data_IF_780441089148
#
_entry.id   IF_780441089148
#
_cell.length_a   1.000
_cell.length_b   1.000
_cell.length_c   1.000
_cell.angle_alpha   90.00
_cell.angle_beta   90.00
_cell.angle_gamma   90.00
#
_symmetry.space_group_name_H-M   'P 1'
#
loop_
_entity.id
_entity.type
_entity.pdbx_description
1 polymer ?
#
# COMPACT_ATOMS: atom_id res chain seq x y z
N UNK A 1 4.72 -24.44 -73.18
CA UNK A 1 5.61 -25.57 -72.19
C UNK A 1 6.85 -25.01 -72.50
N UNK A 2 7.09 -23.94 -71.78
CA UNK A 2 8.64 -23.19 -70.93
C UNK A 2 9.49 -24.04 -69.77
N UNK A 3 10.12 -25.11 -69.90
CA UNK A 3 10.98 -25.89 -69.09
C UNK A 3 11.71 -26.78 -70.24
N UNK A 4 12.88 -27.23 -69.78
CA UNK A 4 13.71 -27.14 -68.78
C UNK A 4 15.42 -26.46 -69.43
N UNK A 5 15.13 -25.08 -70.18
CA UNK A 5 16.27 -24.63 -70.84
C UNK A 5 16.95 -22.92 -69.68
N UNK A 6 16.31 -22.78 -68.57
CA UNK A 6 16.39 -21.75 -67.71
C UNK A 6 16.40 -20.64 -68.20
N UNK A 7 15.30 -20.02 -68.79
CA UNK A 7 14.65 -19.40 -69.55
C UNK A 7 13.13 -19.03 -69.12
N UNK A 8 13.14 -17.13 -68.77
CA UNK A 8 11.84 -16.77 -67.76
C UNK A 8 11.28 -16.12 -69.16
N UNK A 9 10.21 -16.01 -69.28
CA UNK A 9 9.59 -14.93 -69.73
C UNK A 9 8.46 -13.53 -68.83
N UNK A 10 8.77 -12.56 -69.74
CA UNK A 10 7.82 -11.53 -68.81
C UNK A 10 6.48 -11.24 -70.37
N UNK A 11 5.88 -10.84 -70.09
CA UNK A 11 4.83 -10.02 -71.00
C UNK A 11 4.47 -8.36 -70.85
N UNK A 12 4.75 -7.57 -71.21
CA UNK A 12 4.63 -6.36 -71.49
C UNK A 12 3.75 -6.00 -72.83
N UNK A 13 2.49 -5.69 -72.59
CA UNK A 13 1.41 -5.20 -73.60
C UNK A 13 0.83 -6.30 -74.50
N UNK A 14 1.72 -6.46 -75.44
CA UNK A 14 1.31 -7.35 -76.78
C UNK A 14 2.53 -8.16 -77.09
N UNK A 15 3.79 -8.36 -76.57
CA UNK A 15 4.92 -8.54 -77.17
C UNK A 15 5.35 -9.59 -75.82
N UNK A 16 5.99 -10.76 -75.76
CA UNK A 16 6.18 -12.10 -74.85
C UNK A 16 7.73 -11.51 -75.13
N UNK A 17 8.39 -11.01 -74.02
CA UNK A 17 10.26 -11.14 -74.02
C UNK A 17 10.07 -12.22 -73.14
N UNK A 18 11.90 -12.96 -74.02
CA UNK A 18 11.89 -14.18 -73.05
C UNK A 18 13.25 -13.75 -72.71
N UNK A 19 13.76 -13.77 -71.28
CA UNK A 19 15.55 -13.27 -70.73
C UNK A 19 16.02 -14.73 -69.91
N UNK A 20 17.14 -14.68 -70.01
CA UNK A 20 17.96 -16.40 -69.83
C UNK A 20 17.44 -15.77 -67.86
N UNK A 21 17.06 -16.96 -67.60
CA UNK A 21 16.76 -17.29 -66.05
C UNK A 21 18.12 -16.64 -65.27
N UNK A 22 18.03 -15.32 -64.36
CA UNK A 22 18.96 -14.72 -63.28
C UNK A 22 19.23 -15.93 -62.55
N UNK A 23 20.46 -16.44 -62.78
CA UNK A 23 21.01 -17.62 -61.41
C UNK A 23 21.00 -16.82 -59.76
N UNK A 24 20.28 -17.86 -59.49
CA UNK A 24 19.62 -17.22 -57.71
C UNK A 24 21.18 -17.38 -57.06
N UNK A 25 21.63 -15.93 -56.92
CA UNK A 25 22.60 -15.59 -56.11
C UNK A 25 22.22 -16.40 -54.39
N UNK A 26 23.05 -17.51 -54.43
CA UNK A 26 23.05 -17.96 -53.15
C UNK A 26 23.48 -16.75 -52.09
N UNK A 27 22.38 -16.33 -51.14
CA UNK A 27 22.99 -15.57 -49.93
C UNK A 27 24.18 -16.31 -49.41
N UNK A 28 25.41 -15.39 -48.81
CA UNK A 28 26.68 -15.80 -48.12
C UNK A 28 26.14 -16.67 -46.67
N UNK A 29 26.52 -17.57 -46.74
CA UNK A 29 26.27 -18.87 -45.51
C UNK A 29 26.74 -18.13 -44.59
N UNK A 30 26.08 -17.54 -43.35
CA UNK A 30 26.29 -16.45 -42.35
C UNK A 30 26.81 -17.97 -41.48
N UNK A 31 28.23 -17.89 -41.17
CA UNK A 31 28.66 -18.86 -40.38
C UNK A 31 27.80 -19.04 -39.04
N UNK A 32 27.22 -20.13 -38.78
CA UNK A 32 26.69 -20.04 -37.29
C UNK A 32 27.55 -20.90 -36.65
N UNK A 33 27.87 -20.04 -35.33
CA UNK A 33 28.81 -21.20 -33.84
C UNK A 33 27.33 -21.51 -33.18
N UNK A 34 27.84 -22.87 -32.95
CA UNK A 34 26.79 -23.28 -31.50
C UNK A 34 27.54 -23.16 -30.25
N UNK A 35 26.20 -22.50 -29.21
CA UNK A 35 27.14 -23.10 -28.48
C UNK A 35 25.92 -23.90 -27.71
N UNK A 36 26.63 -24.28 -26.09
CA UNK A 36 26.29 -25.64 -25.39
C UNK A 36 26.27 -24.84 -23.99
N UNK A 37 25.85 -25.85 -23.22
CA UNK A 37 26.13 -25.10 -21.49
C UNK A 37 24.84 -26.11 -20.40
N UNK A 38 25.30 -25.96 -19.40
CA UNK A 38 24.51 -25.75 -18.18
C UNK A 38 24.33 -24.32 -17.61
N UNK A 39 23.00 -24.31 -17.00
CA UNK A 39 22.43 -23.12 -15.86
C UNK A 39 22.32 -23.40 -15.10
N UNK A 40 22.96 -23.53 -13.57
CA UNK A 40 22.41 -24.12 -12.16
C UNK A 40 22.08 -22.73 -11.31
N UNK A 41 21.44 -23.18 -9.88
CA UNK A 41 21.55 -22.12 -8.83
C UNK A 41 22.27 -21.87 -8.37
N UNK A 42 22.38 -20.92 -6.95
CA UNK A 42 23.37 -21.56 -6.17
C UNK A 42 23.89 -22.34 -5.08
N UNK A 43 22.76 -22.95 -5.17
CA UNK A 43 23.28 -25.07 -4.84
C UNK A 43 23.64 -25.52 -4.84
N UNK A 44 24.01 -25.33 -6.26
CA UNK A 44 24.23 -26.37 -7.39
C UNK A 44 23.03 -27.52 -8.22
N UNK A 45 21.93 -26.97 -7.92
CA UNK A 45 20.95 -27.41 -8.69
C UNK A 45 20.51 -26.86 -10.16
N UNK A 46 20.49 -27.72 -11.01
CA UNK A 46 20.43 -27.76 -12.59
C UNK A 46 19.24 -26.95 -12.96
N UNK A 47 18.84 -25.26 -13.32
CA UNK A 47 17.87 -24.97 -13.41
C UNK A 47 17.08 -24.97 -14.93
N UNK A 48 15.73 -25.96 -14.69
CA UNK A 48 14.93 -25.63 -16.06
C UNK A 48 13.88 -24.10 -16.08
N UNK A 49 14.16 -23.81 -17.44
CA UNK A 49 13.13 -22.38 -18.17
C UNK A 49 13.52 -21.69 -17.68
N UNK A 50 15.53 -21.24 -17.93
CA UNK A 50 15.95 -20.25 -17.67
C UNK A 50 16.21 -19.88 -19.53
N UNK A 51 15.45 -18.45 -19.71
CA UNK A 51 15.55 -17.36 -21.03
C UNK A 51 16.99 -17.39 -21.13
N UNK A 52 17.56 -18.29 -22.79
CA UNK A 52 19.36 -17.51 -22.68
C UNK A 52 18.96 -16.90 -24.54
N UNK A 53 19.28 -15.70 -24.32
CA UNK A 53 19.15 -14.97 -25.39
C UNK A 53 20.09 -13.76 -25.66
N UNK A 54 20.79 -13.81 -27.41
CA UNK A 54 21.56 -12.73 -27.43
C UNK A 54 21.14 -11.59 -27.82
N UNK A 55 22.05 -10.52 -27.31
CA UNK A 55 21.80 -9.50 -26.50
C UNK A 55 21.54 -8.86 -28.05
N UNK A 56 20.31 -7.92 -27.89
CA UNK A 56 20.09 -7.43 -28.88
C UNK A 56 19.03 -7.76 -30.50
N UNK A 57 18.85 -9.48 -29.79
CA UNK A 57 18.10 -10.21 -31.24
C UNK A 57 17.21 -10.65 -30.44
N UNK A 58 16.27 -11.49 -31.23
CA UNK A 58 14.95 -12.47 -30.65
C UNK A 58 15.76 -13.37 -30.81
N UNK A 59 17.45 -13.88 -31.36
CA UNK A 59 17.66 -15.43 -31.32
C UNK A 59 18.36 -15.64 -29.92
N UNK A 60 17.19 -16.98 -29.62
CA UNK A 60 17.37 -17.52 -28.08
C UNK A 60 16.78 -18.56 -28.00
N UNK A 61 17.02 -19.34 -26.71
CA UNK A 61 16.56 -21.28 -26.28
C UNK A 61 16.05 -20.62 -24.56
N UNK A 62 15.70 -21.82 -24.21
CA UNK A 62 14.88 -22.24 -22.77
C UNK A 62 16.09 -23.31 -22.34
N UNK A 63 15.94 -23.42 -21.39
CA UNK A 63 16.85 -24.16 -20.53
C UNK A 63 16.18 -25.70 -20.62
N UNK A 64 16.62 -26.90 -20.73
CA UNK A 64 15.47 -27.95 -20.46
C UNK A 64 15.57 -28.42 -19.00
N UNK A 65 14.84 -29.52 -19.16
CA UNK A 65 14.87 -30.44 -17.43
C UNK A 65 15.85 -30.64 -16.54
N UNK A 66 17.14 -30.69 -17.38
CA UNK A 66 18.51 -30.84 -16.28
C UNK A 66 19.51 -29.55 -16.63
N UNK A 67 18.66 -28.26 -16.86
CA UNK A 67 18.92 -27.11 -17.56
C UNK A 67 20.43 -26.93 -18.12
N UNK A 68 20.05 -27.64 -18.99
CA UNK A 68 21.15 -27.71 -20.50
C UNK A 68 20.52 -26.59 -21.33
N UNK A 69 21.11 -25.88 -22.14
CA UNK A 69 20.68 -25.48 -23.35
C UNK A 69 22.06 -25.83 -24.27
N UNK A 70 20.88 -25.53 -25.94
CA UNK A 70 21.82 -25.27 -26.87
C UNK A 70 21.14 -24.28 -27.70
N UNK A 71 22.18 -22.99 -28.61
CA UNK A 71 22.09 -22.02 -29.44
C UNK A 71 22.82 -21.89 -30.66
N UNK A 72 22.07 -21.71 -31.41
CA UNK A 72 23.16 -21.68 -32.40
C UNK A 72 22.44 -20.02 -32.71
N UNK A 73 23.98 -19.05 -32.32
CA UNK A 73 24.60 -17.71 -32.69
C UNK A 73 24.99 -17.39 -34.10
N UNK A 74 24.92 -15.97 -34.51
CA UNK A 74 25.91 -15.29 -35.40
C UNK A 74 26.95 -15.36 -35.24
N UNK A 75 28.22 -15.17 -35.86
CA UNK A 75 29.61 -14.84 -35.35
C UNK A 75 29.92 -13.68 -35.27
N UNK A 76 28.80 -12.85 -35.33
CA UNK A 76 28.81 -11.15 -34.96
C UNK A 76 28.21 -11.64 -33.53
N UNK A 77 28.16 -12.73 -33.47
CA UNK A 77 27.12 -12.18 -31.41
C UNK A 77 28.14 -12.10 -30.23
N UNK A 78 28.16 -11.29 -29.62
CA UNK A 78 29.30 -10.82 -28.72
C UNK A 78 28.96 -11.53 -26.99
N UNK A 79 27.43 -11.32 -26.96
CA UNK A 79 26.86 -11.11 -25.58
C UNK A 79 25.87 -11.64 -25.21
N UNK A 80 25.93 -12.96 -24.72
CA UNK A 80 24.18 -13.66 -24.14
C UNK A 80 23.91 -13.24 -22.80
N UNK A 81 22.10 -13.14 -22.73
CA UNK A 81 21.71 -12.92 -21.46
C UNK A 81 20.78 -13.82 -21.14
N UNK A 82 21.44 -14.46 -19.59
CA UNK A 82 20.69 -15.41 -18.79
C UNK A 82 19.56 -14.89 -17.92
N UNK A 83 18.40 -14.99 -18.02
CA UNK A 83 17.43 -14.14 -17.01
C UNK A 83 16.07 -15.56 -16.86
N UNK A 84 16.22 -15.49 -15.20
CA UNK A 84 14.84 -16.37 -14.71
C UNK A 84 14.37 -15.57 -13.94
N UNK A 85 12.90 -16.18 -13.93
CA UNK A 85 12.00 -15.17 -12.72
C UNK A 85 12.50 -15.24 -11.35
N UNK A 86 12.53 -13.95 -10.43
CA UNK A 86 13.29 -14.35 -9.32
C UNK A 86 14.82 -14.31 -9.56
N UNK A 87 15.35 -14.34 -9.91
CA UNK A 87 17.05 -14.16 -10.15
C UNK A 87 17.79 -13.37 -10.50
N UNK A 88 18.48 -12.83 -10.70
CA UNK A 88 19.97 -11.91 -10.95
C UNK A 88 19.98 -12.32 -12.61
N UNK A 89 19.69 -11.40 -13.57
CA UNK A 89 19.99 -11.52 -15.03
C UNK A 89 21.39 -11.39 -15.11
N UNK A 90 22.22 -12.74 -15.92
CA UNK A 90 23.75 -12.23 -16.31
C UNK A 90 24.21 -12.63 -17.64
N UNK A 91 24.90 -10.96 -17.89
CA UNK A 91 25.06 -10.91 -19.57
C UNK A 91 26.59 -11.91 -19.20
N UNK A 92 26.77 -12.98 -20.40
CA UNK A 92 28.12 -13.68 -20.76
C UNK A 92 28.67 -13.34 -21.91
N UNK A 93 29.82 -12.92 -22.16
CA UNK A 93 30.20 -12.44 -23.23
C UNK A 93 31.12 -14.22 -24.17
N UNK A 94 30.80 -14.06 -25.12
CA UNK A 94 30.86 -15.33 -26.14
C UNK A 94 32.02 -15.69 -26.27
N UNK A 95 33.12 -14.96 -26.59
CA UNK A 95 34.19 -14.92 -27.08
C UNK A 95 34.64 -16.36 -28.25
N UNK A 96 35.84 -17.00 -27.56
CA UNK A 96 35.63 -18.02 -28.32
C UNK A 96 35.49 -19.57 -28.01
N UNK A 97 34.89 -19.67 -26.58
CA UNK A 97 34.33 -20.29 -25.98
C UNK A 97 32.51 -21.03 -26.46
N UNK A 98 32.43 -22.10 -26.64
CA UNK A 98 32.12 -23.25 -27.29
C UNK A 98 30.43 -24.06 -26.39
N UNK A 99 31.40 -23.84 -24.73
CA UNK A 99 30.91 -24.43 -23.62
C UNK A 99 30.98 -23.41 -22.60
N UNK A 100 29.42 -23.02 -21.97
CA UNK A 100 29.25 -22.53 -20.74
C UNK A 100 29.02 -23.32 -19.69
N UNK A 101 29.57 -23.13 -18.33
CA UNK A 101 28.67 -23.43 -17.17
C UNK A 101 27.84 -22.21 -16.35
N UNK A 102 26.66 -22.15 -16.33
CA UNK A 102 26.96 -20.24 -15.87
C UNK A 102 25.75 -21.15 -14.14
N UNK A 103 25.65 -20.03 -13.45
CA UNK A 103 25.08 -20.27 -11.76
C UNK A 103 24.67 -18.56 -11.66
N UNK A 104 23.24 -18.89 -11.55
CA UNK A 104 22.51 -17.47 -11.58
C UNK A 104 22.00 -17.35 -9.89
N UNK A 105 22.46 -16.54 -9.45
CA UNK A 105 21.57 -16.13 -8.28
C UNK A 105 20.69 -16.12 -8.13
N UNK A 106 20.37 -16.17 -6.66
CA UNK A 106 19.03 -15.67 -6.37
C UNK A 106 18.32 -14.26 -5.87
N UNK A 107 17.65 -13.37 -6.78
CA UNK A 107 17.43 -12.22 -6.90
C UNK A 107 16.87 -12.15 -5.12
N UNK A 108 17.42 -11.73 -4.16
CA UNK A 108 17.34 -11.26 -3.21
C UNK A 108 17.04 -9.72 -3.22
N UNK A 109 15.74 -9.24 -2.93
CA UNK A 109 15.02 -7.52 -2.91
C UNK A 109 15.48 -7.80 -1.22
N UNK A 110 16.91 -7.91 -0.73
CA UNK A 110 16.72 -6.74 0.36
C UNK A 110 16.39 -5.77 0.20
N UNK A 111 15.33 -5.18 0.55
CA UNK A 111 14.76 -3.57 0.64
C UNK A 111 15.36 -3.01 1.89
N UNK A 112 16.38 -2.54 1.87
CA UNK A 112 17.31 -1.68 2.93
C UNK A 112 16.32 -0.77 3.74
N UNK A 113 15.64 -0.60 4.60
CA UNK A 113 14.83 0.12 5.16
C UNK A 113 15.48 1.28 5.51
N UNK A 114 15.17 2.13 4.73
CA UNK A 114 15.54 3.41 5.19
C UNK A 114 14.65 4.41 6.13
N UNK A 115 15.10 4.99 7.30
CA UNK A 115 14.39 5.47 8.28
C UNK A 115 14.77 7.00 7.98
N UNK A 116 13.74 7.79 8.11
CA UNK A 116 14.07 9.25 8.09
C UNK A 116 14.07 9.60 9.81
N UNK A 117 15.51 10.56 10.32
CA UNK A 117 15.91 10.84 11.71
C UNK A 117 15.93 12.51 11.96
N UNK A 118 15.31 12.95 11.94
CA UNK A 118 15.35 14.32 12.57
C UNK A 118 15.26 14.92 10.90
N UNK A 119 15.97 15.54 10.50
CA UNK A 119 16.20 16.09 8.87
C UNK A 119 16.97 15.15 8.12
N UNK A 120 17.34 13.83 8.49
CA UNK A 120 18.56 13.21 8.16
C UNK A 120 17.93 11.59 7.34
N UNK A 121 18.21 11.02 6.42
CA UNK A 121 17.59 9.53 6.27
C UNK A 121 19.29 8.79 6.63
N UNK A 122 19.04 7.89 7.48
CA UNK A 122 19.89 6.60 8.51
C UNK A 122 19.33 5.09 7.93
N UNK A 123 20.46 4.23 7.34
CA UNK A 123 19.74 2.73 7.56
C UNK A 123 19.59 2.72 9.01
N UNK A 124 18.71 1.42 8.90
CA UNK A 124 18.46 1.19 9.89
C UNK A 124 19.38 0.63 11.21
N UNK A 125 20.58 0.10 10.29
CA UNK A 125 21.70 -0.85 11.21
C UNK A 125 22.35 0.15 12.00
N UNK A 126 22.14 1.74 11.06
CA UNK A 126 23.23 2.44 12.32
C UNK A 126 22.62 3.33 12.89
N UNK A 127 21.33 2.91 13.37
CA UNK A 127 20.60 3.77 14.41
C UNK A 127 21.18 3.63 15.95
N UNK A 128 21.90 4.39 16.70
CA UNK A 128 22.30 3.87 17.91
C UNK A 128 21.37 3.95 18.98
N UNK A 129 19.84 4.21 18.52
CA UNK A 129 18.81 4.22 19.38
C UNK A 129 17.51 3.80 18.93
N UNK A 130 16.08 3.36 19.94
CA UNK A 130 15.00 2.74 20.13
C UNK A 130 14.59 3.69 18.69
N UNK A 131 14.84 3.35 17.55
CA UNK A 131 13.51 3.73 16.45
C UNK A 131 12.93 2.68 15.82
N UNK A 132 11.99 2.81 15.94
CA UNK A 132 10.57 1.82 15.13
C UNK A 132 10.00 2.41 14.30
N UNK A 133 10.31 1.87 12.87
CA UNK A 133 9.62 2.29 11.49
C UNK A 133 8.94 1.25 11.01
N UNK A 134 7.37 1.95 10.14
CA UNK A 134 6.25 0.96 9.39
C UNK A 134 6.59 1.47 8.18
N UNK A 135 6.67 0.59 7.03
CA UNK A 135 6.39 1.15 5.76
C UNK A 135 4.77 0.90 6.13
N UNK A 136 4.16 1.80 5.30
CA UNK A 136 2.68 1.58 4.90
C UNK A 136 3.10 0.91 3.77
N UNK A 137 2.65 -0.52 3.57
CA UNK A 137 2.27 -1.40 2.46
C UNK A 137 0.82 -1.34 1.51
N UNK A 138 0.52 -1.85 0.67
CA UNK A 138 -0.61 -2.11 0.23
C UNK A 138 -1.71 -2.80 1.36
N UNK A 139 -1.57 -3.84 2.36
CA UNK A 139 -2.49 -4.09 3.39
C UNK A 139 -2.46 -3.26 4.08
N UNK A 140 -2.12 -2.18 4.38
CA UNK A 140 -1.87 -1.36 5.77
C UNK A 140 -3.00 -0.30 5.02
N UNK A 141 -3.00 -0.22 4.06
CA UNK A 141 -3.53 0.72 2.97
C UNK A 141 -4.86 0.46 2.48
N UNK A 142 -4.92 -0.92 2.11
CA UNK A 142 -6.25 -1.93 2.36
C UNK A 142 -7.30 -1.94 3.53
N UNK A 143 -6.82 -1.73 4.49
CA UNK A 143 -7.25 -1.28 5.76
C UNK A 143 -8.54 -0.34 5.80
N UNK A 144 -9.76 -0.56 5.53
CA UNK A 144 -10.60 0.70 5.44
C UNK A 144 -10.84 1.17 6.73
N UNK A 145 -9.30 2.23 7.17
CA UNK A 145 -9.41 3.55 8.71
C UNK A 145 -9.77 4.39 8.07
N UNK A 146 -9.96 4.95 8.99
CA UNK A 146 -11.22 6.29 8.98
C UNK A 146 -10.21 7.45 9.53
N UNK A 147 -8.99 6.65 9.89
CA UNK A 147 -7.54 7.89 9.91
C UNK A 147 -6.42 6.42 10.47
N UNK A 148 -5.26 7.99 10.03
CA UNK A 148 -3.67 7.16 10.40
C UNK A 148 -3.86 6.56 11.38
N UNK A 149 -3.82 7.19 12.64
CA UNK A 149 -3.55 6.64 14.18
C UNK A 149 -4.08 5.65 14.36
N UNK A 150 -5.32 5.19 14.14
CA UNK A 150 -5.69 3.74 14.44
C UNK A 150 -5.41 2.68 13.51
N UNK A 151 -4.91 2.85 12.85
CA UNK A 151 -3.80 2.14 11.59
C UNK A 151 -2.68 1.68 12.67
N UNK A 152 -1.97 2.68 13.28
CA UNK A 152 -0.99 1.99 13.89
C UNK A 152 -0.88 1.46 15.29
N UNK A 153 -2.27 0.79 15.83
CA UNK A 153 -2.44 -0.41 16.76
C UNK A 153 -2.30 -1.64 16.15
N UNK A 154 -1.40 -1.97 17.82
CA UNK A 154 -0.42 -3.15 17.54
C UNK A 154 0.40 -3.72 16.45
N UNK A 155 0.92 -2.36 15.56
CA UNK A 155 1.64 -2.72 14.59
C UNK A 155 2.91 -1.39 15.27
N UNK A 156 3.65 -1.20 16.03
CA UNK A 156 4.51 -0.58 16.76
C UNK A 156 4.34 -1.30 18.12
N UNK A 157 5.51 -1.99 18.51
CA UNK A 157 5.87 -2.19 20.14
C UNK A 157 5.94 -0.68 20.72
N UNK A 158 5.18 -0.97 22.14
CA UNK A 158 5.55 0.48 22.77
C UNK A 158 4.90 1.57 22.39
N UNK A 159 3.98 1.85 21.55
CA UNK A 159 3.15 2.87 21.10
C UNK A 159 1.64 2.24 21.64
N UNK A 160 1.19 3.35 22.70
CA UNK A 160 0.07 2.32 23.38
C UNK A 160 -1.23 3.59 22.22
N UNK A 161 -2.07 3.18 21.51
CA UNK A 161 -3.12 3.44 20.70
C UNK A 161 -4.72 3.75 21.53
N UNK A 162 -4.92 5.10 22.03
CA UNK A 162 -5.85 4.51 22.71
C UNK A 162 -7.39 5.87 22.28
N UNK A 163 -8.10 5.12 21.24
CA UNK A 163 -9.13 6.06 21.00
C UNK A 163 -10.34 6.13 21.82
N UNK A 164 -10.93 7.43 22.34
CA UNK A 164 -11.73 7.59 23.32
C UNK A 164 -13.18 7.49 22.53
N UNK A 165 -13.20 7.46 21.19
CA UNK A 165 -14.14 7.79 20.36
C UNK A 165 -14.95 6.93 19.20
N UNK A 166 -16.07 6.68 19.06
CA UNK A 166 -15.93 6.23 17.14
C UNK A 166 -16.90 7.23 16.65
N UNK A 167 -16.79 8.58 17.31
CA UNK A 167 -17.47 9.76 16.43
C UNK A 167 -16.71 9.78 15.19
N UNK A 168 -17.38 9.93 13.97
CA UNK A 168 -17.18 9.75 12.82
C UNK A 168 -16.39 11.50 12.63
N UNK A 169 -14.92 11.28 11.66
CA UNK A 169 -14.12 12.71 12.06
C UNK A 169 -13.46 13.02 13.24
N UNK A 170 -13.84 13.31 14.43
CA UNK A 170 -13.77 13.07 15.67
C UNK A 170 -13.05 11.71 16.20
N UNK A 171 -12.77 10.73 15.85
CA UNK A 171 -11.59 9.95 16.50
C UNK A 171 -10.46 10.15 17.01
N UNK A 172 -10.19 11.18 17.29
CA UNK A 172 -8.91 11.63 18.05
C UNK A 172 -8.42 10.83 18.81
N UNK A 173 -7.06 10.20 18.08
CA UNK A 173 -6.67 8.72 18.89
C UNK A 173 -5.45 9.15 19.79
N UNK A 174 -5.54 9.47 20.99
CA UNK A 174 -4.14 9.21 22.07
C UNK A 174 -3.44 8.81 21.53
N UNK A 175 -2.14 8.95 21.51
CA UNK A 175 -0.84 8.20 20.88
C UNK A 175 0.05 8.09 22.24
N UNK A 176 0.67 7.56 22.83
CA UNK A 176 1.21 7.20 23.96
C UNK A 176 2.64 6.33 23.95
N UNK A 177 3.73 6.92 23.76
CA UNK A 177 4.96 6.49 23.58
C UNK A 177 5.60 5.63 25.29
N UNK A 178 5.67 4.92 24.98
CA UNK A 178 5.73 3.86 26.04
C UNK A 178 4.89 4.68 27.68
N UNK A 179 3.63 4.38 27.22
CA UNK A 179 2.89 4.73 28.12
C UNK A 179 3.09 6.30 28.43
N UNK A 180 2.23 6.80 29.70
CA UNK A 180 2.09 8.30 30.33
C UNK A 180 3.79 8.55 31.16
N UNK A 181 4.05 9.68 30.24
CA UNK A 181 5.92 10.44 30.58
C UNK A 181 5.12 11.42 31.61
N UNK A 182 3.66 12.09 31.57
CA UNK A 182 3.81 13.35 32.28
C UNK A 182 2.17 13.09 32.74
N UNK A 183 2.14 14.28 33.67
CA UNK A 183 0.36 13.86 34.80
C UNK A 183 0.02 15.17 33.63
N UNK A 184 0.20 16.05 33.13
CA UNK A 184 -0.73 16.98 32.22
C UNK A 184 -0.82 16.94 30.54
N UNK A 185 0.18 16.29 30.15
CA UNK A 185 0.32 16.09 28.97
C UNK A 185 1.27 15.38 27.78
N UNK A 186 0.78 14.13 27.96
CA UNK A 186 2.24 13.00 27.06
C UNK A 186 1.69 12.85 25.76
N UNK A 187 1.42 13.61 25.14
CA UNK A 187 1.04 13.60 23.80
C UNK A 187 2.55 13.56 23.14
N UNK A 188 3.03 12.95 22.36
CA UNK A 188 4.17 13.52 21.38
C UNK A 188 3.73 13.85 20.34
N UNK A 189 5.13 14.65 19.90
CA UNK A 189 5.45 15.73 18.77
C UNK A 189 5.22 14.98 17.62
N UNK A 190 4.15 15.09 16.50
CA UNK A 190 4.04 14.70 15.09
C UNK A 190 4.70 15.50 14.27
N UNK A 191 5.22 14.94 13.42
CA UNK A 191 6.38 15.77 12.67
C UNK A 191 6.16 15.25 11.60
N UNK A 192 5.53 16.11 10.06
CA UNK A 192 5.21 15.58 8.81
C UNK A 192 5.88 16.27 7.76
N UNK A 193 7.28 15.27 7.27
CA UNK A 193 8.49 15.56 6.27
C UNK A 193 8.98 17.28 6.60
N UNK A 194 9.24 16.89 8.03
CA UNK A 194 10.41 17.74 8.57
C UNK A 194 9.03 19.00 9.27
N UNK A 195 8.08 19.15 9.09
CA UNK A 195 7.13 20.47 9.76
C UNK A 195 6.44 19.51 11.26
N UNK A 196 7.14 20.37 12.16
CA UNK A 196 6.10 19.95 13.45
C UNK A 196 4.60 20.06 13.46
N UNK A 197 4.29 19.80 14.47
CA UNK A 197 2.72 20.22 15.09
C UNK A 197 1.77 20.06 14.03
N UNK A 198 1.74 19.08 12.88
CA UNK A 198 0.68 18.67 12.44
C UNK A 198 -0.25 17.62 12.57
N UNK A 199 -1.65 17.97 12.48
CA UNK A 199 -2.49 16.77 12.90
C UNK A 199 -2.38 15.80 12.52
N UNK A 200 -2.13 14.58 12.61
CA UNK A 200 -1.89 13.18 11.75
C UNK A 200 -3.57 12.84 11.70
N UNK A 201 -4.71 12.97 12.05
CA UNK A 201 -5.74 13.04 11.88
C UNK A 201 -6.38 13.56 10.43
N UNK A 202 -5.57 14.63 10.00
CA UNK A 202 -5.97 15.47 8.59
C UNK A 202 -5.19 14.71 7.50
N UNK A 203 -4.05 13.77 7.82
CA UNK A 203 -3.70 12.95 6.52
C UNK A 203 -3.86 11.89 6.19
N UNK A 204 -4.20 11.81 5.34
CA UNK A 204 -4.35 10.50 3.87
C UNK A 204 -3.33 9.58 4.02
N UNK A 205 -3.88 8.47 4.81
CA UNK A 205 -2.79 6.81 4.74
C UNK A 205 -2.29 6.66 3.32
N UNK A 206 -3.37 6.76 2.44
CA UNK A 206 -2.60 6.35 1.05
C UNK A 206 -1.27 7.21 0.52
N UNK A 207 -1.54 8.28 1.03
CA UNK A 207 0.50 9.56 0.66
C UNK A 207 1.27 9.26 1.97
N UNK A 208 1.29 8.56 2.80
CA UNK A 208 2.11 8.20 3.70
C UNK A 208 3.05 6.90 3.03
N UNK A 209 4.49 7.28 2.94
CA UNK A 209 5.51 6.42 2.61
C UNK A 209 6.08 5.49 3.77
N UNK A 210 6.45 6.39 4.72
CA UNK A 210 6.80 5.73 6.17
C UNK A 210 6.40 6.71 7.51
N UNK A 211 6.30 5.58 8.40
CA UNK A 211 5.97 6.53 9.81
C UNK A 211 7.17 5.91 11.00
N UNK A 212 7.93 6.53 11.35
CA UNK A 212 9.22 6.38 12.00
C UNK A 212 8.79 7.16 13.46
N UNK A 213 8.97 6.27 14.51
CA UNK A 213 9.27 6.15 15.58
C UNK A 213 9.90 6.51 16.54
N UNK A 214 10.55 7.81 17.04
CA UNK A 214 11.33 7.96 17.91
C UNK A 214 11.19 7.84 19.07
N UNK A 215 11.64 6.68 20.02
CA UNK A 215 11.61 6.45 21.65
C UNK A 215 12.13 6.75 22.30
N UNK A 216 13.53 7.35 22.62
CA UNK A 216 14.86 7.65 22.89
C UNK A 216 14.53 9.02 23.23
N UNK A 217 15.52 9.93 24.33
CA UNK A 217 15.53 10.84 24.22
C UNK A 217 17.13 11.79 22.98
N UNK A 218 17.86 10.27 22.76
CA UNK A 218 18.81 10.52 22.41
C UNK A 218 18.61 10.68 20.46
N UNK A 219 17.39 10.25 19.89
CA UNK A 219 17.02 10.02 18.97
C UNK A 219 15.99 11.14 18.54
N UNK A 220 15.50 11.77 19.69
CA UNK A 220 14.44 13.02 19.74
C UNK A 220 14.94 14.15 19.80
N UNK A 221 16.10 13.94 20.49
CA UNK A 221 16.51 15.59 21.14
C UNK A 221 16.81 16.41 20.00
N UNK A 222 16.96 16.24 18.28
CA UNK A 222 16.91 17.01 17.68
C UNK A 222 15.55 17.64 17.57
N UNK A 223 14.48 16.89 17.98
CA UNK A 223 13.62 18.11 18.03
C UNK A 223 13.04 19.16 19.10
N UNK A 224 14.08 19.12 20.17
CA UNK A 224 14.09 19.98 21.32
C UNK A 224 12.99 19.31 22.55
N UNK A 225 12.82 20.30 22.90
CA UNK A 225 11.84 20.10 24.61
C UNK A 225 10.31 19.40 23.92
N UNK A 226 10.12 20.01 22.59
CA UNK A 226 8.35 19.35 22.89
C UNK A 226 8.59 17.62 22.39
N UNK A 227 9.98 17.37 22.16
CA UNK A 227 10.10 16.03 21.90
C UNK A 227 10.31 14.97 23.50
N UNK A 228 10.21 15.50 24.50
CA UNK A 228 10.25 14.29 25.81
C UNK A 228 9.23 13.74 26.02
N UNK A 229 8.31 13.32 25.30
CA UNK A 229 7.09 12.22 24.76
C UNK A 229 7.66 11.20 23.99
N UNK A 230 8.86 11.90 23.15
CA UNK A 230 8.86 11.05 21.58
C UNK A 230 8.67 11.96 20.76
N UNK A 231 8.81 11.46 19.56
CA UNK A 231 8.67 11.96 17.98
C UNK A 231 8.09 11.16 16.93
N UNK A 232 6.50 11.15 16.22
CA UNK A 232 6.13 10.60 15.18
C UNK A 232 6.21 11.06 14.54
N UNK A 233 7.68 10.68 13.40
CA UNK A 233 8.11 11.39 12.11
C UNK A 233 7.13 10.81 10.99
N UNK A 234 6.44 10.97 9.83
CA UNK A 234 5.70 10.60 8.92
C UNK A 234 6.68 11.65 7.93
N UNK A 235 6.84 10.45 6.39
CA UNK A 235 7.21 10.60 5.43
C UNK A 235 6.45 10.59 4.57
N UNK A 236 6.05 11.39 3.55
CA UNK A 236 4.89 10.99 2.50
C UNK A 236 5.78 10.65 1.17
N UNK A 237 4.91 10.05 0.08
CA UNK A 237 5.49 9.39 -1.00
C UNK A 237 5.92 10.69 -1.94
N UNK A 238 7.35 10.77 -2.40
CA UNK A 238 7.62 11.29 -3.51
C UNK A 238 7.93 10.20 -4.62
N UNK A 239 8.24 11.10 -5.99
CA UNK A 239 8.48 10.75 -7.20
C UNK A 239 10.04 10.18 -6.93
N UNK A 240 9.78 9.21 -6.93
CA UNK A 240 11.33 8.03 -6.50
C UNK A 240 11.93 7.25 -7.99
N UNK A 241 12.61 8.38 -8.69
CA UNK A 241 13.30 8.44 -10.07
C UNK A 241 13.07 7.47 -10.89
N UNK A 242 11.78 7.20 -10.92
CA UNK A 242 10.79 6.57 -11.94
C UNK A 242 10.50 6.92 -13.39
N UNK A 243 11.21 6.29 -13.72
CA UNK A 243 11.48 6.55 -15.36
C UNK A 243 9.91 6.59 -16.34
N UNK A 244 8.99 5.97 -15.56
CA UNK A 244 7.93 5.76 -16.03
C UNK A 244 6.29 6.60 -14.99
N UNK A 245 5.94 7.15 -15.31
CA UNK A 245 4.52 7.71 -14.74
C UNK A 245 3.64 6.57 -14.27
N UNK A 246 3.60 6.70 -12.82
CA UNK A 246 2.54 5.83 -12.66
C UNK A 246 1.49 6.45 -11.85
N UNK A 247 0.24 5.84 -12.11
CA UNK A 247 -1.12 6.38 -12.20
C UNK A 247 -1.27 5.05 -10.96
N UNK A 248 -1.83 5.37 -9.90
CA UNK A 248 -2.70 4.42 -8.64
C UNK A 248 -3.96 5.25 -8.66
N UNK A 249 -4.78 4.42 -8.91
CA UNK A 249 -6.24 4.96 -8.36
C UNK A 249 -6.95 3.41 -7.01
N UNK A 250 -7.07 3.83 -6.20
CA UNK A 250 -7.52 3.13 -4.83
C UNK A 250 -9.15 3.36 -4.40
N UNK A 251 -9.83 2.52 -4.03
CA UNK A 251 -10.93 2.82 -3.48
C UNK A 251 -11.41 1.91 -2.69
N UNK A 252 -12.24 2.00 -1.53
CA UNK A 252 -12.58 1.29 -0.73
C UNK A 252 -14.36 1.67 0.17
N UNK A 253 -14.73 1.15 0.05
CA UNK A 253 -15.95 0.92 1.01
C UNK A 253 -16.08 -0.30 1.80
N UNK A 254 -16.83 0.30 3.14
CA UNK A 254 -17.02 -0.06 4.09
C UNK A 254 -18.29 0.22 4.85
N UNK A 255 -18.73 -1.38 5.83
CA UNK A 255 -19.79 -0.87 6.39
C UNK A 255 -19.52 -1.42 7.81
N UNK A 256 -19.91 -0.36 8.60
CA UNK A 256 -19.98 -0.24 9.69
C UNK A 256 -21.42 -0.32 11.01
N UNK A 257 -20.99 -1.89 11.96
CA UNK A 257 -22.32 -2.42 12.32
C UNK A 257 -22.27 -2.01 14.08
N UNK A 258 -22.86 -1.14 14.71
CA UNK A 258 -22.63 -0.78 15.53
C UNK A 258 -22.52 -2.35 17.22
N UNK A 259 -21.22 -2.74 17.64
CA UNK A 259 -21.17 -3.36 18.39
C UNK A 259 -22.33 -3.32 19.47
N UNK A 260 -23.30 -4.16 20.15
CA UNK A 260 -24.30 -4.49 21.49
C UNK A 260 -23.35 -4.63 22.43
N UNK A 261 -22.72 -4.12 22.87
CA UNK A 261 -22.04 -4.05 24.60
C UNK A 261 -22.73 -4.73 25.60
N UNK A 262 -23.96 -4.17 25.55
CA UNK A 262 -24.95 -3.91 26.68
C UNK A 262 -26.59 -4.18 26.25
N UNK A 263 -26.95 -5.19 26.53
CA UNK A 263 -28.71 -5.47 26.20
C UNK A 263 -29.40 -4.28 26.82
N UNK A 264 -29.98 -3.62 26.56
CA UNK A 264 -30.45 -2.70 26.98
C UNK A 264 -32.29 -3.08 27.26
N UNK A 265 -32.66 -3.36 28.31
CA UNK A 265 -33.97 -3.45 28.72
C UNK A 265 -34.87 -2.50 27.65
N UNK A 266 -34.74 -2.39 26.26
CA UNK A 266 -35.68 -1.54 26.12
C UNK A 266 -37.34 -1.56 26.50
N UNK A 267 -37.44 -3.11 26.88
CA UNK A 267 -39.02 -3.58 27.41
C UNK A 267 -39.41 -2.68 28.71
N UNK A 268 -40.22 -1.55 28.36
CA UNK A 268 -40.95 -0.65 29.45
C UNK A 268 -41.35 -1.50 30.33
N UNK A 269 -42.81 -2.24 30.05
CA UNK A 269 -43.46 -3.10 31.51
C UNK A 269 -42.51 -3.98 31.98
N UNK A 270 -41.69 -4.45 31.89
CA UNK A 270 -40.49 -5.17 31.84
C UNK A 270 -39.76 -4.56 32.93
N UNK A 271 -39.25 -3.47 32.89
CA UNK A 271 -38.81 -2.49 33.67
C UNK A 271 -39.10 -1.87 34.69
N UNK A 272 -40.77 -1.43 34.33
CA UNK A 272 -41.46 -1.11 35.61
C UNK A 272 -41.72 -1.98 36.61
N UNK A 273 -41.78 -3.77 36.09
CA UNK A 273 -42.25 -4.96 36.95
C UNK A 273 -40.90 -4.80 37.80
N UNK A 274 -39.75 -4.77 37.35
CA UNK A 274 -38.07 -5.01 38.00
C UNK A 274 -38.19 -3.53 39.22
N UNK A 275 -38.81 -1.89 38.88
CA UNK A 275 -38.73 -1.13 39.84
C UNK A 275 -39.89 -1.62 40.94
N UNK A 276 -41.04 -2.42 40.36
CA UNK A 276 -41.57 -2.98 41.60
C UNK A 276 -41.16 -3.95 42.39
N UNK A 277 -40.28 -4.67 42.16
CA UNK A 277 -39.67 -5.97 42.95
C UNK A 277 -38.86 -5.39 43.84
N UNK A 278 -38.07 -3.91 43.39
CA UNK A 278 -37.08 -3.70 44.29
C UNK A 278 -37.98 -2.75 45.68
N UNK A 279 -39.14 -2.04 44.82
CA UNK A 279 -39.49 -0.68 45.84
C UNK A 279 -40.41 -2.34 46.98
N UNK A 280 -40.86 -3.58 46.05
CA UNK A 280 -41.73 -4.27 47.25
C UNK A 280 -40.39 -4.61 48.45
N UNK A 281 -39.34 -4.46 48.35
CA UNK A 281 -38.23 -4.73 49.33
C UNK A 281 -38.49 -2.95 50.21
N UNK A 282 -38.81 -2.36 49.94
CA UNK A 282 -38.80 -0.85 50.83
C UNK A 282 -40.13 -1.40 51.49
N UNK A 283 -40.30 -0.94 52.93
CA UNK A 283 -42.25 -1.03 53.05
C UNK A 283 -42.86 0.47 53.36
N UNK A 284 -42.27 1.53 52.60
CA UNK A 284 -42.72 2.65 52.26
C UNK A 284 -42.90 2.85 51.08
N UNK A 285 -44.66 3.12 50.96
CA UNK A 285 -45.14 3.30 49.36
C UNK A 285 -44.86 4.75 48.91
N UNK A 286 -44.31 5.73 49.41
CA UNK A 286 -43.99 6.91 49.38
C UNK A 286 -42.56 6.77 47.96
N UNK A 287 -41.91 5.80 48.22
CA UNK A 287 -40.59 5.48 47.51
C UNK A 287 -40.72 4.65 45.58
N UNK A 288 -42.08 4.48 45.81
CA UNK A 288 -42.63 3.98 44.41
C UNK A 288 -42.46 5.12 43.23
N UNK A 289 -41.53 5.01 42.41
CA UNK A 289 -41.41 5.93 41.18
C UNK A 289 -42.60 6.32 40.16
N UNK A 290 -43.92 4.92 40.06
CA UNK A 290 -45.03 4.27 39.07
C UNK A 290 -46.16 4.38 40.39
N UNK A 291 -47.27 4.82 39.50
CA UNK A 291 -48.78 4.06 40.20
C UNK A 291 -48.98 2.96 40.24
N UNK A 292 -49.62 2.20 41.11
CA UNK A 292 -50.41 0.79 41.03
C UNK A 292 -50.98 1.19 39.30
N UNK A 293 -51.29 -0.35 38.57
CA UNK A 293 -51.62 -0.53 37.23
C UNK A 293 -51.51 -0.26 36.52
N UNK A 294 -50.51 0.56 36.46
CA UNK A 294 -49.34 1.40 35.09
C UNK A 294 -48.99 0.17 34.54
N UNK A 295 -48.39 -0.53 34.75
CA UNK A 295 -47.58 -2.08 34.45
C UNK A 295 -48.46 -2.94 33.69
N UNK A 296 -49.53 -2.73 34.39
CA UNK A 296 -50.71 -4.30 33.34
C UNK A 296 -51.41 -3.07 32.24
N UNK A 297 -51.67 -1.43 32.39
CA UNK A 297 -51.64 -1.31 31.59
C UNK A 297 -51.14 -0.73 30.59
N UNK A 298 -49.98 -1.06 30.79
CA UNK A 298 -48.58 -0.59 29.49
C UNK A 298 -48.41 -1.95 28.72
N UNK A 299 -48.85 -2.89 29.39
CA UNK A 299 -48.71 -4.67 29.13
C UNK A 299 -49.93 -4.49 28.15
N UNK A 300 -51.47 -4.02 28.19
CA UNK A 300 -52.54 -4.49 27.42
C UNK A 300 -52.72 -3.39 26.49
N UNK A 301 -52.23 -2.20 26.90
CA UNK A 301 -52.44 -0.95 25.79
C UNK A 301 -51.64 -0.65 24.74
N UNK A 302 -50.11 -1.34 25.33
CA UNK A 302 -48.52 -1.16 23.98
C UNK A 302 -48.70 -2.07 22.84
N UNK A 303 -49.71 -2.96 22.86
CA UNK A 303 -50.23 -3.44 21.10
C UNK A 303 -51.27 -2.90 21.17
N UNK A 304 -51.98 -2.18 21.04
CA UNK A 304 -52.83 -1.66 20.79
C UNK A 304 -52.81 0.30 20.22
N UNK A 305 -52.34 0.87 21.21
CA UNK A 305 -52.12 2.09 21.05
C UNK A 305 -50.15 2.47 21.02
N UNK A 306 -49.27 2.02 20.33
CA UNK A 306 -48.02 2.02 20.80
C UNK A 306 -47.30 3.74 20.69
N UNK A 307 -48.05 4.71 20.14
CA UNK A 307 -47.55 5.77 20.24
C UNK A 307 -48.07 6.63 21.79
N UNK A 308 -48.97 5.99 22.02
CA UNK A 308 -49.25 6.48 23.79
C UNK A 308 -48.85 5.56 24.97
N UNK A 309 -48.22 4.43 24.57
CA UNK A 309 -48.13 3.80 25.40
C UNK A 309 -46.17 2.91 24.82
N UNK A 310 -45.44 3.56 24.15
CA UNK A 310 -44.39 3.30 23.58
C UNK A 310 -43.48 2.64 24.60
N UNK A 311 -42.56 1.24 23.26
CA UNK A 311 -41.65 0.74 23.65
C UNK A 311 -40.67 0.84 23.34
N UNK A 312 -39.91 1.69 23.06
CA UNK A 312 -38.87 2.26 22.01
C UNK A 312 -37.30 1.54 22.78
N UNK A 313 -36.55 0.78 21.71
CA UNK A 313 -35.59 0.78 21.48
C UNK A 313 -34.97 1.81 21.71
N UNK A 314 -34.11 2.65 22.19
CA UNK A 314 -33.81 3.86 21.77
C UNK A 314 -32.10 4.05 21.35
N UNK A 315 -31.34 2.03 21.74
CA UNK A 315 -30.50 2.11 20.83
C UNK A 315 -30.60 1.91 19.54
N UNK A 316 -31.81 1.52 19.15
CA UNK A 316 -32.04 1.84 17.32
C UNK A 316 -32.43 2.91 16.89
N UNK A 317 -32.93 3.73 17.51
CA UNK A 317 -33.38 5.18 17.31
C UNK A 317 -32.19 6.22 17.14
N UNK A 318 -30.76 5.99 18.07
CA UNK A 318 -29.97 6.32 18.24
C UNK A 318 -29.03 6.24 17.05
N UNK A 319 -28.95 4.87 16.67
CA UNK A 319 -27.52 4.21 16.25
C UNK A 319 -28.50 3.45 14.73
N UNK A 320 -27.28 3.68 13.87
CA UNK A 320 -27.80 3.44 12.53
C UNK A 320 -26.42 2.38 11.79
N UNK A 321 -26.89 1.86 10.98
CA UNK A 321 -25.40 1.06 10.27
C UNK A 321 -24.48 2.39 9.67
N UNK A 322 -23.19 2.43 9.72
CA UNK A 322 -22.41 3.19 9.54
C UNK A 322 -21.66 2.88 7.63
N UNK A 323 -21.41 3.95 7.47
CA UNK A 323 -21.09 3.50 5.97
C UNK A 323 -19.24 4.62 6.11
N UNK A 324 -18.34 4.15 5.32
CA UNK A 324 -17.06 4.64 4.97
C UNK A 324 -16.50 3.98 3.77
N UNK A 325 -16.73 5.11 2.81
CA UNK A 325 -15.71 5.34 0.97
C UNK A 325 -14.66 6.56 1.52
N UNK A 326 -13.78 5.62 0.87
CA UNK A 326 -12.66 6.03 0.92
C UNK A 326 -12.36 6.13 -0.71
N UNK A 327 -11.84 7.16 -1.54
CA UNK A 327 -11.38 7.15 -3.14
C UNK A 327 -10.23 8.09 -3.08
N UNK A 328 -9.04 7.49 -3.07
CA UNK A 328 -7.14 8.31 -3.96
C UNK A 328 -7.11 8.13 -5.19
N UNK A 329 -7.28 9.34 -5.82
CA UNK A 329 -6.11 8.88 -7.33
C UNK A 329 -4.52 9.78 -7.09
N UNK A 330 -3.51 8.57 -6.84
CA UNK A 330 -2.83 9.48 -7.28
C UNK A 330 -1.59 9.03 -8.29
N UNK A 331 -0.44 10.34 -8.71
CA UNK A 331 0.21 10.17 -9.90
C UNK A 331 1.75 10.41 -9.10
N UNK A 332 2.21 9.54 -9.71
CA UNK A 332 3.71 9.44 -9.07
C UNK A 332 4.60 9.51 -10.01
N UNK A 333 5.64 9.96 -10.36
CA UNK A 333 6.90 10.01 -11.26
C UNK A 333 8.21 11.27 -11.47
N UNK A 334 9.04 10.38 -11.84
CA UNK A 334 10.43 11.34 -12.03
C UNK A 334 11.46 10.73 -12.28
N UNK A 335 12.08 12.03 -13.48
CA UNK A 335 13.66 11.43 -13.79
C UNK A 335 14.75 11.78 -13.08
N UNK A 336 15.96 11.62 -13.72
CA UNK A 336 16.84 12.12 -12.91
C UNK A 336 17.10 13.14 -12.54
N UNK A 337 16.66 14.50 -13.02
CA UNK A 337 16.46 15.86 -12.93
C UNK A 337 15.20 16.23 -12.12
N UNK A 338 14.32 15.87 -12.27
CA UNK A 338 12.74 15.82 -11.68
C UNK A 338 12.01 15.06 -11.32
N UNK A 339 11.40 15.50 -9.69
CA UNK A 339 10.28 14.03 -9.53
C UNK A 339 8.91 14.74 -8.96
N UNK A 340 8.05 14.10 -8.74
CA UNK A 340 6.93 14.54 -8.25
C UNK A 340 6.10 13.48 -8.21
N UNK A 341 4.87 14.24 -7.31
CA UNK A 341 3.68 13.09 -6.37
C UNK A 341 2.52 13.67 -6.63
N UNK A 342 1.55 13.92 -6.79
CA UNK A 342 0.65 14.39 -6.79
C UNK A 342 -0.64 13.41 -6.37
N UNK A 343 -1.44 13.99 -5.08
CA UNK A 343 -2.68 12.94 -4.87
C UNK A 343 -3.89 13.91 -4.45
N UNK A 344 -5.00 13.51 -4.97
CA UNK A 344 -6.25 13.68 -4.23
C UNK A 344 -7.29 12.87 -4.17
N UNK A 345 -7.41 12.74 -2.36
CA UNK A 345 -8.24 12.05 -1.38
C UNK A 345 -9.43 12.62 -1.42
N UNK A 346 -10.67 11.52 -1.52
CA UNK A 346 -11.66 11.91 -0.93
C UNK A 346 -11.99 10.78 0.36
N UNK A 347 -12.60 10.91 1.49
CA UNK A 347 -13.20 10.16 2.58
C UNK A 347 -14.47 10.76 2.89
N UNK A 348 -15.74 9.91 2.88
CA UNK A 348 -16.88 9.83 3.19
C UNK A 348 -17.06 9.28 4.50
N UNK A 349 -17.62 9.15 5.72
CA UNK A 349 -17.88 8.65 7.06
C UNK A 349 -18.97 8.93 7.19
N UNK A 350 -20.15 8.11 6.83
CA UNK A 350 -21.53 8.33 7.92
C UNK A 350 -21.00 7.24 9.33
N UNK A 351 -21.40 8.04 10.49
CA UNK A 351 -21.07 7.57 11.83
C UNK A 351 -22.28 6.61 11.81
N UNK A 352 -21.60 5.58 13.06
CA UNK A 352 -23.11 5.24 13.65
C UNK A 352 -23.93 6.07 14.21
N UNK A 353 -23.66 6.91 14.73
CA UNK A 353 -24.82 7.85 15.43
C UNK A 353 -25.57 8.65 14.60
N UNK A 354 -26.72 8.40 14.15
CA UNK A 354 -27.76 9.60 13.63
C UNK A 354 -27.07 11.21 13.67
N UNK A 355 -27.02 11.65 12.66
CA UNK A 355 -26.44 12.90 12.62
C UNK A 355 -25.03 12.92 12.76
N UNK A 356 -24.29 12.31 12.62
CA UNK A 356 -23.11 12.17 13.01
C UNK A 356 -21.62 12.06 11.96
N UNK A 357 -21.69 12.56 10.74
CA UNK A 357 -21.14 12.43 9.23
C UNK A 357 -19.95 13.54 8.91
N UNK A 358 -18.92 12.79 8.52
CA UNK A 358 -17.83 13.52 8.06
C UNK A 358 -17.40 13.03 7.12
N UNK A 359 -17.07 14.49 6.19
CA UNK A 359 -16.33 14.56 4.97
C UNK A 359 -15.07 14.77 5.00
N UNK A 360 -13.86 14.42 4.13
CA UNK A 360 -12.57 15.79 3.91
C UNK A 360 -11.94 14.77 2.47
N UNK A 361 -11.83 16.18 2.44
CA UNK A 361 -11.47 15.96 0.77
C UNK A 361 -9.81 16.47 1.39
N UNK A 362 -8.81 15.87 0.02
CA UNK A 362 -7.81 16.14 0.81
C UNK A 362 -6.83 16.28 -0.30
N UNK A 363 -5.87 17.49 -0.55
CA UNK A 363 -4.76 17.14 -2.22
C UNK A 363 -3.40 17.96 -1.22
N UNK A 364 -2.47 16.89 -2.19
CA UNK A 364 -1.25 16.88 -1.75
C UNK A 364 -0.63 16.85 -3.18
N UNK A 365 0.78 17.80 -3.36
CA UNK A 365 1.72 17.64 -4.14
C UNK A 365 2.92 18.10 -3.53
N UNK A 366 3.87 16.89 -4.45
CA UNK A 366 5.09 17.14 -3.67
C UNK A 366 5.99 17.17 -5.21
N UNK A 367 6.98 18.35 -5.24
CA UNK A 367 7.54 18.68 -6.12
C UNK A 367 9.01 18.42 -5.84
N UNK A 368 10.11 17.74 -6.27
CA UNK A 368 11.34 17.93 -6.31
C UNK A 368 12.36 17.81 -7.43
N UNK A 369 13.35 19.18 -7.62
CA UNK A 369 13.96 19.54 -9.04
C UNK A 369 15.81 19.45 -8.31
N UNK A 370 16.30 18.66 -9.15
CA UNK A 370 17.62 18.60 -8.97
C UNK A 370 18.60 19.62 -10.06
N UNK A 371 18.82 20.79 -9.78
CA UNK A 371 19.75 22.05 -10.46
C UNK A 371 20.59 21.83 -10.82
N UNK A 372 21.35 21.06 -9.90
CA UNK A 372 23.02 20.97 -10.01
C UNK A 372 23.27 19.58 -8.97
N UNK A 373 24.15 18.90 -9.41
CA UNK A 373 24.84 17.70 -8.59
C UNK A 373 24.48 18.12 -6.86
N UNK A 374 24.91 19.02 -6.75
CA UNK A 374 25.11 19.98 -5.17
C UNK A 374 23.84 20.95 -5.16
N UNK A 375 22.70 20.72 -5.66
CA UNK A 375 21.86 21.91 -5.27
C UNK A 375 20.31 21.06 -5.63
N UNK A 376 19.13 20.68 -4.83
CA UNK A 376 18.22 20.79 -4.70
C UNK A 376 17.20 21.02 -4.20
N UNK A 377 15.88 21.51 -4.83
CA UNK A 377 15.10 22.29 -4.35
C UNK A 377 13.55 21.55 -4.56
N UNK A 378 12.85 21.61 -3.55
CA UNK A 378 11.89 20.91 -3.56
C UNK A 378 10.77 21.88 -2.68
N UNK A 379 9.28 21.69 -3.25
CA UNK A 379 8.20 22.11 -3.00
C UNK A 379 7.31 21.30 -2.45
N UNK A 380 6.33 21.02 -1.01
CA UNK A 380 5.51 20.35 -0.74
C UNK A 380 4.67 21.04 -0.34
N UNK A 381 3.28 20.60 -0.80
CA UNK A 381 2.28 21.39 -0.36
C UNK A 381 1.21 20.18 -0.06
N UNK A 382 0.42 20.55 1.51
CA UNK A 382 -0.44 19.83 1.35
C UNK A 382 -2.04 20.43 1.99
N UNK A 383 -3.02 20.06 1.55
CA UNK A 383 -4.41 20.72 1.65
C UNK A 383 -5.52 20.22 2.23
#
# INVERSE_FOLDING_TARGET
MLGPNGLSYEIEDRTVVIKKAAEKNQAPATQQKGISGAVNDNKGLPLPGVSVVVKGTTIGTITDTDGKFKLSIPASAQTVVFSFVGMVSQEVAVGDKSTFNIVLQDENVDVEEVVVVGYGTQKKVNLTGAVSAVKIDEKITSRSLSNVSSGLNGLIPGLAVSQNSGMAGRNNVSLLIRGLGTVNNANPLVVVDGMPDVDINRLNMNDIESISILKDATSSAVYGSRAANGVILITTKSGKGMDKTRINFSSSYAIEHPTKSYEFMADYPRALTLHQRLAAANTLRSNYTFKDGTIDQWMALGMIDPLRYPNTDWWDVLMREGQVQNHNLSASGGNEKSNFYISIGMMDEKGLQINNDYSRYNARFNYDYKLRPNMNVGAKFAG
#
